data_IF_474993960200
#
_entry.id   IF_474993960200
#
_cell.length_a   1.000
_cell.length_b   1.000
_cell.length_c   1.000
_cell.angle_alpha   90.00
_cell.angle_beta   90.00
_cell.angle_gamma   90.00
#
_symmetry.space_group_name_H-M   'P 1'
#
loop_
_entity.id
_entity.type
_entity.pdbx_description
1 polymer ?
#
# COMPACT_ATOMS: atom_id res chain seq x y z
N UNK A 1 -36.92 7.91 -9.68
CA UNK A 1 -35.78 6.79 -9.42
C UNK A 1 -34.36 7.89 -8.49
N UNK A 2 -34.32 7.70 -7.02
CA UNK A 2 -33.51 8.19 -6.36
C UNK A 2 -31.80 7.87 -7.47
N UNK A 3 -31.60 9.41 -7.47
CA UNK A 3 -29.74 9.16 -8.25
C UNK A 3 -28.80 8.68 -7.05
N UNK A 4 -28.25 7.69 -7.69
CA UNK A 4 -26.92 7.27 -6.94
C UNK A 4 -26.15 8.55 -6.40
N UNK A 5 -25.27 8.45 -5.05
CA UNK A 5 -24.50 9.66 -5.16
C UNK A 5 -23.13 8.74 -5.70
N UNK A 6 -22.56 9.76 -6.44
CA UNK A 6 -21.45 8.98 -7.08
C UNK A 6 -20.21 9.76 -6.30
N UNK A 7 -19.34 8.73 -6.23
CA UNK A 7 -18.51 9.37 -5.66
C UNK A 7 -16.99 8.45 -6.39
N UNK A 8 -15.55 8.81 -6.51
CA UNK A 8 -14.63 9.13 -7.40
C UNK A 8 -13.82 8.36 -6.31
N UNK A 9 -13.09 7.69 -7.08
CA UNK A 9 -12.27 6.44 -5.92
C UNK A 9 -11.34 6.17 -6.69
N UNK A 10 -9.73 6.88 -6.40
CA UNK A 10 -8.06 6.27 -6.63
C UNK A 10 -8.39 4.72 -6.26
N UNK A 11 -7.58 4.00 -7.40
CA UNK A 11 -6.80 2.75 -6.41
C UNK A 11 -5.67 2.40 -7.50
N UNK A 12 -4.29 1.75 -6.62
CA UNK A 12 -3.62 1.29 -7.37
C UNK A 12 -4.01 0.01 -7.85
N UNK A 13 -3.77 -0.83 -8.92
CA UNK A 13 -4.75 -2.41 -9.13
C UNK A 13 -3.78 -3.12 -8.21
N UNK A 14 -3.71 -3.39 -7.33
CA UNK A 14 -2.85 -4.31 -6.25
C UNK A 14 -4.21 -4.84 -5.00
N UNK A 15 -3.70 -5.75 -5.03
CA UNK A 15 -4.70 -6.54 -3.68
C UNK A 15 -5.16 -5.86 -2.45
N UNK A 16 -4.38 -4.89 -2.14
CA UNK A 16 -4.29 -4.42 -0.75
C UNK A 16 -5.60 -3.39 -0.64
N UNK A 17 -5.76 -3.20 -1.49
CA UNK A 17 -7.82 -2.63 -1.74
C UNK A 17 -8.54 -3.62 -1.74
N UNK A 18 -8.36 -4.66 -1.73
CA UNK A 18 -9.31 -5.79 -1.68
C UNK A 18 -10.96 -5.25 -1.15
N UNK A 19 -11.01 -4.83 0.12
CA UNK A 19 -12.12 -4.48 0.69
C UNK A 19 -12.93 -3.36 0.11
N UNK A 20 -12.35 -2.35 -0.84
CA UNK A 20 -13.06 -1.81 -1.44
C UNK A 20 -13.59 -2.68 -2.92
N UNK A 21 -12.81 -3.09 -3.47
CA UNK A 21 -13.12 -4.14 -4.71
C UNK A 21 -14.62 -5.27 -4.08
N UNK A 22 -14.69 -5.64 -3.32
CA UNK A 22 -15.49 -6.55 -2.66
C UNK A 22 -16.41 -5.58 -2.07
N UNK A 23 -16.40 -3.96 -2.01
CA UNK A 23 -17.54 -3.29 -1.23
C UNK A 23 -18.77 -3.12 -2.61
N UNK A 24 -17.69 -2.76 -3.41
CA UNK A 24 -18.58 -2.34 -4.85
C UNK A 24 -19.01 -3.96 -5.66
N UNK A 25 -18.29 -4.87 -5.88
CA UNK A 25 -18.84 -6.33 -5.71
C UNK A 25 -19.98 -6.68 -5.74
N UNK A 26 -20.13 -7.07 -4.71
CA UNK A 26 -21.01 -7.46 -3.79
C UNK A 26 -21.90 -6.36 -3.22
N UNK A 27 -22.22 -5.07 -4.24
CA UNK A 27 -23.24 -4.79 -3.66
C UNK A 27 -23.57 -3.45 -2.85
N UNK A 28 -22.32 -3.43 -1.89
CA UNK A 28 -22.52 -2.97 -0.59
C UNK A 28 -22.31 -1.44 -0.54
N UNK A 29 -22.19 -1.24 -1.61
CA UNK A 29 -22.06 0.52 -2.06
C UNK A 29 -23.36 1.25 -2.58
N UNK A 30 -24.17 0.15 -3.36
CA UNK A 30 -25.21 0.11 -3.85
C UNK A 30 -26.56 0.14 -2.58
N UNK A 31 -26.07 -0.89 -1.60
CA UNK A 31 -27.07 -0.89 -0.29
C UNK A 31 -27.05 0.89 0.10
N UNK A 32 -26.24 1.68 -0.04
CA UNK A 32 -25.51 2.99 0.81
C UNK A 32 -25.56 3.79 -0.11
N UNK A 33 -26.41 3.60 -1.31
CA UNK A 33 -26.94 4.48 -2.13
C UNK A 33 -26.03 5.59 -3.10
N UNK A 34 -24.57 4.78 -3.53
CA UNK A 34 -23.60 4.90 -3.31
C UNK A 34 -23.23 4.66 -4.89
N UNK A 35 -22.59 4.97 -6.54
CA UNK A 35 -21.91 4.19 -7.63
C UNK A 35 -20.65 4.91 -7.12
N UNK A 36 -19.49 4.15 -7.40
CA UNK A 36 -18.22 3.94 -7.21
C UNK A 36 -17.22 4.41 -8.65
N UNK A 37 -17.11 5.27 -9.04
CA UNK A 37 -15.88 5.79 -10.21
C UNK A 37 -14.82 5.55 -10.10
N UNK A 38 -14.45 4.54 -10.44
CA UNK A 38 -13.39 4.14 -10.05
C UNK A 38 -11.86 4.15 -10.68
N UNK A 39 -11.50 4.84 -10.66
CA UNK A 39 -10.18 5.79 -11.19
C UNK A 39 -8.67 5.56 -10.93
N UNK A 40 -8.30 4.53 -11.39
CA UNK A 40 -6.72 3.97 -11.44
C UNK A 40 -5.37 4.79 -11.65
N UNK A 41 -4.85 4.67 -10.67
CA UNK A 41 -3.57 5.55 -10.32
C UNK A 41 -2.42 4.56 -10.17
N UNK A 42 -0.90 5.07 -10.58
CA UNK A 42 -0.08 4.00 -10.92
C UNK A 42 0.68 4.31 -9.15
N UNK A 43 0.77 5.03 -8.10
CA UNK A 43 0.71 5.55 -6.93
C UNK A 43 0.10 6.33 -6.71
N UNK A 44 0.61 6.15 -4.95
CA UNK A 44 0.25 7.02 -3.92
C UNK A 44 0.01 8.57 -4.13
N UNK A 45 1.64 8.52 -4.99
CA UNK A 45 1.91 10.04 -5.14
C UNK A 45 1.32 10.92 -5.96
N UNK A 46 0.92 10.12 -7.29
CA UNK A 46 -0.35 10.57 -8.10
C UNK A 46 -1.26 11.38 -7.88
N UNK A 47 -2.23 9.51 -6.80
CA UNK A 47 -3.34 10.74 -6.02
C UNK A 47 -3.37 12.08 -5.68
N UNK A 48 -1.97 11.93 -4.37
CA UNK A 48 -2.24 13.50 -3.84
C UNK A 48 -2.36 14.23 -4.31
N UNK A 49 -2.53 14.84 -5.35
CA UNK A 49 -2.62 16.08 -5.90
C UNK A 49 -3.96 16.32 -6.25
N UNK A 50 -4.83 14.78 -6.84
CA UNK A 50 -6.21 15.06 -7.47
C UNK A 50 -7.28 15.45 -5.91
N UNK A 51 -6.37 14.48 -5.07
CA UNK A 51 -7.39 14.09 -3.29
C UNK A 51 -7.03 15.83 -2.98
N UNK A 52 -6.00 16.34 -2.79
CA UNK A 52 -5.76 17.60 -2.24
C UNK A 52 -6.81 18.60 -3.11
N UNK A 53 -7.12 18.20 -4.04
CA UNK A 53 -7.96 19.79 -4.96
C UNK A 53 -9.28 18.92 -4.84
N UNK A 54 -9.23 17.98 -4.47
CA UNK A 54 -11.14 17.22 -4.25
C UNK A 54 -11.47 16.42 -5.42
N UNK A 55 -10.65 17.03 -6.63
CA UNK A 55 -10.89 16.09 -7.80
C UNK A 55 -11.70 14.59 -8.02
N UNK A 56 -10.34 13.88 -6.89
CA UNK A 56 -11.14 12.79 -6.45
C UNK A 56 -11.59 12.85 -4.47
N UNK A 57 -12.93 11.85 -4.26
CA UNK A 57 -13.54 11.75 -3.27
C UNK A 57 -12.52 11.12 -2.44
N UNK A 58 -12.21 9.34 -2.73
CA UNK A 58 -11.31 9.04 -2.31
C UNK A 58 -10.25 8.24 -2.90
N UNK A 59 -9.32 8.09 -1.88
CA UNK A 59 -8.11 7.08 -2.44
C UNK A 59 -7.25 6.23 -1.51
N UNK A 60 -7.51 4.79 -2.66
CA UNK A 60 -7.08 3.92 -1.64
C UNK A 60 -5.83 3.70 -2.05
N UNK A 61 -4.67 4.18 -1.47
CA UNK A 61 -3.14 4.26 -1.90
C UNK A 61 -2.32 3.94 -0.90
N UNK A 62 -0.78 3.71 -1.21
CA UNK A 62 0.26 3.45 -0.39
C UNK A 62 0.92 4.91 0.36
N UNK A 63 0.88 4.84 1.46
CA UNK A 63 1.61 5.95 1.78
C UNK A 63 3.34 5.87 1.41
N UNK A 64 3.43 7.28 0.70
CA UNK A 64 4.50 7.92 0.61
C UNK A 64 4.96 8.97 1.09
N UNK A 65 6.22 9.62 0.70
CA UNK A 65 7.15 11.09 1.18
C UNK A 65 5.42 11.95 0.46
N UNK A 66 5.22 12.22 -0.53
CA UNK A 66 4.16 12.99 -0.96
C UNK A 66 3.05 12.56 0.00
N UNK A 67 2.38 12.18 0.62
CA UNK A 67 1.18 12.22 1.46
C UNK A 67 1.34 13.08 2.76
N UNK A 68 2.79 12.79 3.52
CA UNK A 68 3.46 13.71 4.37
C UNK A 68 3.35 14.95 4.07
N UNK A 69 3.75 15.03 3.44
CA UNK A 69 4.49 16.65 2.47
C UNK A 69 3.04 17.10 2.05
N UNK A 70 1.87 16.70 1.65
CA UNK A 70 0.39 17.57 1.38
C UNK A 70 0.18 17.58 3.04
N UNK A 71 0.13 16.89 4.33
CA UNK A 71 -0.34 17.05 5.32
C UNK A 71 0.34 17.96 5.75
N UNK A 72 1.92 18.30 5.83
CA UNK A 72 2.48 19.49 6.64
C UNK A 72 2.34 20.60 5.55
N UNK A 73 2.11 20.67 4.26
CA UNK A 73 1.68 21.86 3.61
C UNK A 73 0.31 22.51 3.96
N UNK A 74 -0.89 21.56 4.91
CA UNK A 74 -2.08 21.57 4.94
C UNK A 74 -3.16 21.56 4.01
N UNK A 75 -2.95 20.60 3.16
CA UNK A 75 -4.18 20.47 2.34
C UNK A 75 -5.02 19.33 3.06
N UNK A 76 -6.19 19.89 3.33
CA UNK A 76 -6.95 19.37 3.65
C UNK A 76 -8.10 17.99 3.02
N UNK A 77 -6.92 16.57 3.51
CA UNK A 77 -7.37 15.60 3.38
C UNK A 77 -6.84 14.45 4.59
N UNK A 78 -7.35 13.26 4.76
CA UNK A 78 -7.21 12.30 6.00
C UNK A 78 -7.12 11.02 5.78
N UNK A 79 -6.16 10.58 6.33
CA UNK A 79 -6.43 9.02 6.38
C UNK A 79 -7.61 8.77 7.74
N UNK A 80 -8.41 7.76 6.81
CA UNK A 80 -9.50 7.44 7.64
C UNK A 80 -9.53 6.14 7.85
N UNK A 81 -9.11 5.19 7.11
CA UNK A 81 -9.04 3.47 7.60
C UNK A 81 -7.50 3.24 6.98
N UNK A 82 -7.23 1.68 7.15
CA UNK A 82 -6.48 1.09 6.88
C UNK A 82 -7.19 0.66 5.05
N UNK A 83 -6.26 -0.15 4.66
CA UNK A 83 -6.47 -0.90 3.52
C UNK A 83 -5.92 -2.09 3.80
N UNK A 84 -4.52 -2.85 3.32
CA UNK A 84 -4.17 -4.05 3.83
C UNK A 84 -2.85 -3.99 4.99
N UNK A 85 -2.29 -4.54 5.76
CA UNK A 85 -1.32 -4.96 6.33
C UNK A 85 -0.37 -5.54 6.39
N UNK A 86 0.66 -5.35 6.12
CA UNK A 86 2.00 -6.25 5.61
C UNK A 86 1.75 -7.81 6.28
N UNK A 87 1.86 -8.87 5.42
CA UNK A 87 1.98 -10.41 6.66
C UNK A 87 3.09 -10.10 7.52
N UNK A 88 3.07 -10.94 8.74
CA UNK A 88 3.50 -10.85 9.87
C UNK A 88 4.66 -11.74 9.44
N UNK A 89 4.36 -12.97 8.91
CA UNK A 89 5.83 -14.01 7.95
C UNK A 89 5.38 -14.27 6.83
N UNK A 90 6.33 -13.71 6.03
CA UNK A 90 6.29 -14.47 4.41
C UNK A 90 5.32 -13.90 3.46
N UNK A 91 5.59 -12.27 3.80
CA UNK A 91 5.23 -11.03 2.88
C UNK A 91 5.76 -11.52 1.21
N UNK A 92 4.67 -11.16 0.38
CA UNK A 92 5.13 -10.86 -1.13
C UNK A 92 6.34 -10.33 -1.52
N UNK A 93 6.70 -9.49 -0.71
CA UNK A 93 7.72 -7.97 -1.49
C UNK A 93 8.89 -8.77 -0.64
N UNK A 94 9.77 -9.03 -1.43
CA UNK A 94 11.47 -9.26 -1.17
C UNK A 94 12.15 -8.10 -1.33
N UNK A 95 13.34 -8.34 -0.74
CA UNK A 95 14.76 -7.75 -1.37
C UNK A 95 15.79 -9.18 -2.18
N UNK A 96 16.15 -9.02 -3.11
CA UNK A 96 16.44 -10.24 -4.12
C UNK A 96 17.68 -9.51 -4.14
N UNK A 97 19.11 -10.21 -4.04
CA UNK A 97 20.41 -10.19 -4.25
C UNK A 97 20.49 -10.74 -5.81
N UNK A 98 21.69 -10.17 -6.66
CA UNK A 98 22.54 -10.92 -7.83
C UNK A 98 23.24 -12.09 -7.21
N UNK A 99 22.75 -13.12 -7.80
CA UNK A 99 23.27 -14.97 -7.30
C UNK A 99 24.38 -14.50 -7.35
N UNK A 100 25.40 -14.37 -8.60
CA UNK A 100 26.36 -13.86 -8.35
C UNK A 100 27.26 -13.46 -7.50
N UNK A 101 26.71 -12.70 -6.44
CA UNK A 101 27.17 -12.09 -5.13
C UNK A 101 26.88 -12.63 -4.21
N UNK A 102 25.79 -12.89 -4.34
CA UNK A 102 25.40 -14.36 -3.02
C UNK A 102 26.36 -15.49 -3.17
N UNK A 103 26.86 -16.08 -4.35
CA UNK A 103 27.38 -16.96 -4.58
C UNK A 103 29.19 -16.93 -3.85
N UNK A 104 29.45 -15.75 -4.35
CA UNK A 104 30.97 -15.35 -4.31
C UNK A 104 31.23 -15.17 -2.30
N UNK A 105 29.93 -14.83 -1.81
CA UNK A 105 30.09 -14.44 -0.47
C UNK A 105 29.94 -13.15 -0.30
N UNK A 106 30.49 -12.32 -1.69
CA UNK A 106 30.20 -11.10 -1.20
C UNK A 106 29.14 -9.90 -0.93
N UNK A 107 27.58 -10.52 -0.75
CA UNK A 107 26.73 -10.34 -0.21
C UNK A 107 26.61 -11.40 0.82
N UNK A 108 25.80 -11.28 2.32
CA UNK A 108 25.39 -12.16 2.58
C UNK A 108 23.89 -12.11 3.33
N UNK A 109 23.99 -10.55 3.64
CA UNK A 109 23.23 -10.26 4.27
C UNK A 109 22.74 -8.27 4.50
N UNK A 110 21.71 -7.83 4.62
CA UNK A 110 21.48 -6.36 4.38
C UNK A 110 22.80 -5.58 4.06
N UNK A 111 23.41 -5.61 5.45
CA UNK A 111 24.46 -5.19 5.82
C UNK A 111 25.57 -5.03 4.44
N UNK A 112 25.98 -5.76 3.77
CA UNK A 112 26.99 -5.83 2.16
C UNK A 112 26.11 -5.11 1.57
N UNK A 113 25.08 -4.45 1.68
CA UNK A 113 24.62 -3.67 0.81
C UNK A 113 25.19 -1.95 0.06
N UNK A 114 25.95 -1.97 1.62
CA UNK A 114 26.82 -0.44 1.22
C UNK A 114 27.42 -0.65 -0.15
N UNK A 115 27.53 0.93 -0.98
CA UNK A 115 27.66 0.88 -1.95
C UNK A 115 26.99 0.17 -3.18
N UNK A 116 25.91 -0.68 -2.64
CA UNK A 116 25.61 -1.21 -3.79
C UNK A 116 24.35 -0.69 -4.79
N UNK A 117 24.41 -0.89 -5.74
CA UNK A 117 23.39 -0.50 -6.31
C UNK A 117 21.99 -1.26 -6.55
N UNK A 118 21.09 -1.15 -5.71
CA UNK A 118 19.56 -1.35 -5.49
C UNK A 118 18.54 -0.90 -6.25
N UNK A 119 17.87 -1.34 -6.66
CA UNK A 119 16.86 -1.18 -7.80
C UNK A 119 15.36 -1.00 -6.75
N UNK A 120 14.56 0.25 -7.07
CA UNK A 120 13.28 0.45 -6.14
C UNK A 120 12.45 0.88 -6.73
N UNK A 121 11.33 0.31 -7.69
CA UNK A 121 10.30 1.23 -8.41
C UNK A 121 9.79 2.46 -7.85
N UNK A 122 10.24 3.32 -8.98
CA UNK A 122 9.48 4.42 -8.57
C UNK A 122 10.57 5.61 -7.49
N UNK A 123 11.51 5.11 -7.37
CA UNK A 123 12.72 5.69 -6.55
C UNK A 123 12.10 5.93 -4.82
N UNK A 124 12.79 7.16 -5.05
CA UNK A 124 12.71 8.07 -3.82
C UNK A 124 11.19 8.61 -2.84
N UNK A 125 10.83 8.37 -1.75
CA UNK A 125 10.67 8.36 -0.54
C UNK A 125 8.81 7.59 -0.97
N UNK A 126 8.64 6.61 -1.70
CA UNK A 126 7.96 5.36 -2.32
C UNK A 126 7.59 4.51 -1.04
N UNK A 127 6.66 3.69 -1.02
CA UNK A 127 6.46 2.66 -0.15
C UNK A 127 7.28 1.58 0.01
N UNK A 128 8.07 1.39 -1.20
CA UNK A 128 9.12 0.39 -1.50
C UNK A 128 10.08 0.89 -1.34
N UNK A 129 10.79 2.13 -1.27
CA UNK A 129 11.68 3.06 -0.65
C UNK A 129 11.71 2.44 1.44
N UNK A 130 10.69 2.63 1.46
CA UNK A 130 10.20 2.39 3.16
C UNK A 130 10.66 1.15 3.26
N UNK A 131 10.31 0.33 2.96
CA UNK A 131 10.84 -0.86 3.21
C UNK A 131 12.16 -1.21 3.30
N UNK A 132 13.29 -0.84 1.77
CA UNK A 132 14.68 -0.90 1.75
C UNK A 132 15.12 0.03 3.06
N UNK A 133 14.92 0.98 3.16
CA UNK A 133 15.81 1.76 4.25
C UNK A 133 14.76 1.46 5.69
N UNK A 134 13.93 0.57 5.78
CA UNK A 134 13.78 -0.15 7.03
C UNK A 134 14.80 -0.93 7.48
N UNK A 135 14.67 -1.96 6.41
CA UNK A 135 15.60 -2.76 6.55
C UNK A 135 17.09 -2.46 6.59
N UNK A 136 17.37 -1.38 5.91
CA UNK A 136 18.60 -0.87 6.02
C UNK A 136 19.28 -0.37 7.51
N UNK A 137 18.41 0.32 8.13
CA UNK A 137 18.27 1.01 9.38
C UNK A 137 18.63 -0.43 10.54
N UNK A 138 17.70 -1.37 10.50
CA UNK A 138 17.76 -2.69 11.87
C UNK A 138 19.10 -3.44 11.02
N UNK A 139 19.96 -2.73 9.89
CA UNK A 139 21.59 -3.57 9.64
C UNK A 139 22.57 -2.30 9.83
N UNK A 140 22.10 -0.92 10.33
CA UNK A 140 22.82 0.04 10.62
C UNK A 140 23.09 0.88 9.80
N UNK A 141 22.64 1.03 8.40
CA UNK A 141 22.94 1.41 7.89
C UNK A 141 22.12 2.55 7.37
N UNK A 142 22.07 3.28 6.59
CA UNK A 142 21.23 4.69 5.49
C UNK A 142 21.10 4.44 4.59
N UNK A 143 19.53 4.86 4.11
CA UNK A 143 19.74 5.03 2.62
C UNK A 143 20.71 5.47 1.72
N UNK A 144 21.70 6.72 2.26
CA UNK A 144 22.66 7.12 2.00
C UNK A 144 23.69 6.19 1.55
N UNK A 145 24.17 4.86 2.26
CA UNK A 145 24.84 4.21 1.95
C UNK A 145 24.73 3.10 0.54
N UNK A 146 23.74 3.31 -0.02
CA UNK A 146 23.54 2.16 -1.68
C UNK A 146 23.23 3.34 -2.55
N UNK A 147 23.70 3.29 -3.61
CA UNK A 147 23.19 3.50 -4.88
C UNK A 147 21.81 2.99 -4.84
N UNK A 148 20.65 3.86 -4.90
CA UNK A 148 19.50 3.96 -5.31
C UNK A 148 19.55 3.62 -7.32
N UNK A 149 18.80 2.92 -7.30
CA UNK A 149 18.21 3.11 -8.78
C UNK A 149 17.01 2.96 -8.82
N UNK A 150 15.99 3.84 -9.43
CA UNK A 150 14.97 3.89 -9.92
C UNK A 150 14.40 3.31 -11.45
N UNK A 151 14.30 1.93 -10.98
CA UNK A 151 13.90 1.10 -12.13
C UNK A 151 11.76 0.50 -12.31
N UNK A 152 11.62 0.44 -13.08
CA UNK A 152 10.48 -0.86 -13.23
C UNK A 152 10.40 -1.68 -12.41
N UNK A 153 9.47 -2.45 -12.14
CA UNK A 153 9.68 -4.13 -11.58
C UNK A 153 9.86 -5.15 -13.20
N UNK A 154 9.03 -4.74 -13.93
CA UNK A 154 9.28 -5.50 -15.51
C UNK A 154 10.95 -5.76 -15.91
N UNK A 155 11.76 -4.11 -15.66
CA UNK A 155 12.76 -4.41 -16.68
C UNK A 155 13.80 -4.63 -15.43
N UNK A 156 13.77 -5.29 -14.02
CA UNK A 156 14.49 -5.91 -12.86
C UNK A 156 15.28 -6.39 -13.26
N UNK A 157 14.18 -7.69 -13.79
CA UNK A 157 15.22 -9.50 -14.32
C UNK A 157 15.93 -9.05 -15.64
N UNK A 158 15.97 -7.92 -16.33
CA UNK A 158 17.23 -7.74 -17.35
C UNK A 158 18.17 -7.31 -16.75
N UNK A 159 18.14 -5.84 -16.08
CA UNK A 159 19.14 -5.39 -15.33
C UNK A 159 19.60 -6.26 -14.10
N UNK A 160 19.34 -7.48 -13.88
CA UNK A 160 20.15 -8.43 -12.93
C UNK A 160 20.74 -9.27 -13.73
N UNK A 161 20.53 -9.66 -15.06
CA UNK A 161 21.31 -10.40 -16.05
C UNK A 161 22.20 -9.85 -16.85
N UNK A 162 22.20 -8.43 -16.84
CA UNK A 162 23.35 -7.16 -17.19
C UNK A 162 24.30 -7.26 -16.22
N UNK A 163 23.78 -7.32 -15.16
CA UNK A 163 24.82 -6.94 -13.67
C UNK A 163 24.35 -5.69 -13.54
N UNK A 164 23.37 -4.81 -14.17
CA UNK A 164 23.27 -3.40 -13.87
C UNK A 164 22.58 -2.88 -12.41
N UNK A 165 22.23 -3.67 -11.89
CA UNK A 165 21.54 -3.86 -10.18
C UNK A 165 22.06 -4.90 -9.26
N UNK A 166 23.01 -4.25 -8.15
CA UNK A 166 23.53 -5.41 -6.85
C UNK A 166 22.26 -6.35 -6.52
N UNK A 167 20.89 -5.41 -6.14
CA UNK A 167 19.91 -5.79 -5.39
C UNK A 167 18.61 -4.98 -5.73
N UNK A 168 17.61 -5.86 -5.29
CA UNK A 168 16.07 -5.26 -5.84
C UNK A 168 14.86 -5.63 -4.72
N UNK A 169 14.54 -4.22 -4.53
CA UNK A 169 13.02 -4.66 -3.77
C UNK A 169 11.87 -5.17 -4.93
N UNK A 170 11.54 -6.57 -4.93
CA UNK A 170 10.27 -6.69 -6.32
C UNK A 170 9.44 -7.80 -5.04
N UNK A 171 8.40 -8.09 -6.12
CA UNK A 171 7.18 -8.61 -5.76
C UNK A 171 6.80 -9.46 -6.62
N UNK A 172 5.73 -10.55 -6.06
CA UNK A 172 5.63 -11.50 -7.35
C UNK A 172 4.44 -10.63 -8.41
N UNK A 173 4.76 -11.37 -9.61
CA UNK A 173 5.48 -12.08 -10.43
C UNK A 173 6.97 -12.27 -10.49
N UNK A 174 7.34 -10.58 -10.73
CA UNK A 174 8.87 -10.55 -10.84
C UNK A 174 9.77 -11.14 -9.81
N UNK A 175 9.69 -11.18 -8.80
CA UNK A 175 10.35 -11.99 -8.22
C UNK A 175 10.39 -13.69 -8.30
N UNK A 176 9.31 -14.05 -8.93
CA UNK A 176 9.91 -14.83 -9.08
C UNK A 176 10.05 -15.50 -10.30
N UNK A 177 9.96 -14.99 -11.16
CA UNK A 177 10.66 -14.82 -12.24
C UNK A 177 11.95 -14.84 -12.32
N UNK A 178 12.72 -13.79 -11.47
CA UNK A 178 14.29 -13.50 -11.04
C UNK A 178 15.18 -14.72 -10.67
N UNK A 179 14.09 -15.08 -9.61
CA UNK A 179 14.61 -16.10 -8.75
C UNK A 179 14.52 -17.79 -9.60
N UNK A 180 13.28 -17.74 -10.26
CA UNK A 180 12.96 -19.00 -11.22
C UNK A 180 13.97 -18.93 -11.81
N UNK A 181 14.32 -17.86 -12.81
CA UNK A 181 15.53 -17.47 -14.14
C UNK A 181 16.83 -18.21 -13.58
N UNK A 182 17.41 -18.03 -12.11
CA UNK A 182 18.44 -18.25 -11.56
C UNK A 182 19.58 -16.96 -11.52
N UNK A 183 19.09 -15.49 -11.38
CA UNK A 183 19.63 -14.37 -11.68
C UNK A 183 19.86 -13.69 -10.26
N UNK A 184 18.72 -14.06 -9.57
CA UNK A 184 18.79 -13.48 -8.33
C UNK A 184 18.19 -14.99 -7.23
N UNK A 185 18.40 -14.22 -5.94
CA UNK A 185 18.14 -15.23 -4.44
C UNK A 185 17.60 -14.03 -4.04
N UNK A 186 16.82 -14.73 -2.51
CA UNK A 186 15.94 -13.93 -1.31
C UNK A 186 17.11 -13.65 -0.91
N UNK A 187 17.21 -12.34 -0.62
CA UNK A 187 18.45 -11.83 0.70
C UNK A 187 17.77 -11.39 1.93
N UNK A 188 16.44 -10.59 2.06
CA UNK A 188 15.91 -10.24 2.92
C UNK A 188 14.11 -10.63 3.06
N UNK A 189 13.20 -10.91 3.54
CA UNK A 189 11.36 -10.67 3.62
C UNK A 189 11.15 -9.88 4.95
N UNK A 190 9.93 -9.83 4.95
CA UNK A 190 9.13 -9.47 6.26
C UNK A 190 10.18 -8.16 6.84
N UNK A 191 10.40 -6.91 6.19
CA UNK A 191 11.04 -5.80 6.50
C UNK A 191 10.06 -4.91 7.50
N UNK A 192 8.63 -5.37 7.43
CA UNK A 192 8.06 -4.47 8.10
C UNK A 192 6.66 -5.18 8.58
N UNK A 193 6.86 -6.34 9.16
CA UNK A 193 5.76 -7.67 9.47
C UNK A 193 4.75 -6.35 10.57
N UNK A 194 3.28 -6.39 10.29
CA UNK A 194 2.56 -6.16 10.74
C UNK A 194 1.99 -4.97 10.10
N UNK A 195 3.07 -3.65 9.15
CA UNK A 195 2.88 -2.96 9.03
C UNK A 195 1.45 -2.26 8.28
N UNK A 196 0.77 -1.42 8.56
CA UNK A 196 -0.10 -0.46 7.66
C UNK A 196 0.63 -0.28 7.09
N UNK A 197 0.86 -0.08 5.65
CA UNK A 197 1.25 0.89 4.69
C UNK A 197 0.91 1.31 3.62
N UNK A 198 -0.66 0.84 3.36
CA UNK A 198 -1.79 0.95 2.51
C UNK A 198 -3.16 1.37 3.32
N UNK A 199 -3.25 2.55 2.89
CA UNK A 199 -5.05 3.18 3.72
C UNK A 199 -5.84 3.60 2.95
N UNK A 200 -7.05 4.42 3.08
CA UNK A 200 -7.91 4.83 2.50
C UNK A 200 -8.08 6.30 2.90
N UNK A 201 -8.17 6.87 2.09
CA UNK A 201 -7.80 8.97 2.45
C UNK A 201 -9.37 9.37 2.14
N UNK A 202 -9.68 10.47 2.40
CA UNK A 202 -10.85 11.18 2.26
C UNK A 202 -10.18 12.71 2.02
N UNK A 203 -10.73 13.00 0.44
CA UNK A 203 -10.87 14.58 0.33
C UNK A 203 -11.03 15.40 1.38
N UNK A 204 -10.77 16.55 1.55
CA UNK A 204 -11.30 17.56 2.59
C UNK A 204 -12.63 18.22 1.51
N UNK A 205 -12.64 18.42 0.73
CA UNK A 205 -14.07 18.25 -0.32
C UNK A 205 -15.40 17.54 0.11
N UNK A 206 -14.65 16.29 0.04
CA UNK A 206 -15.91 15.13 0.58
C UNK A 206 -16.11 15.08 1.74
N UNK A 207 -15.42 15.26 2.95
CA UNK A 207 -15.60 15.55 4.12
C UNK A 207 -16.59 16.87 4.20
N UNK A 208 -16.27 18.14 4.11
CA UNK A 208 -16.96 19.60 4.09
C UNK A 208 -18.21 19.07 3.20
N UNK A 209 -18.39 18.88 1.81
CA UNK A 209 -19.17 19.26 1.40
C UNK A 209 -20.39 17.89 1.38
N UNK A 210 -20.16 16.69 1.43
CA UNK A 210 -20.62 15.41 1.44
C UNK A 210 -20.30 14.67 2.50
N UNK A 211 -20.63 14.83 3.89
CA UNK A 211 -20.20 14.05 5.17
C UNK A 211 -21.08 12.97 5.50
N UNK A 212 -22.23 13.03 5.58
CA UNK A 212 -22.99 11.83 4.82
C UNK A 212 -22.40 10.60 4.24
N UNK A 213 -22.42 11.21 2.68
CA UNK A 213 -21.62 10.04 1.98
C UNK A 213 -20.23 9.74 2.18
N UNK A 214 -19.85 10.45 2.72
CA UNK A 214 -18.54 9.71 3.66
C UNK A 214 -18.75 8.83 4.81
N UNK A 215 -19.43 9.10 5.39
CA UNK A 215 -20.14 7.83 6.99
C UNK A 215 -20.53 6.26 5.87
N UNK A 216 -21.91 6.84 4.69
CA UNK A 216 -22.22 5.81 4.06
C UNK A 216 -21.16 5.03 3.69
N UNK A 217 -20.02 5.44 2.55
CA UNK A 217 -19.04 5.15 2.25
C UNK A 217 -18.40 4.28 2.71
N UNK A 218 -17.69 4.26 4.69
CA UNK A 218 -16.98 3.62 5.07
C UNK A 218 -17.87 2.64 5.82
N UNK A 219 -19.27 2.76 5.90
CA UNK A 219 -20.11 1.68 6.57
C UNK A 219 -19.94 0.40 5.53
N UNK A 220 -19.69 0.74 3.79
CA UNK A 220 -20.22 -0.21 2.89
C UNK A 220 -18.19 -0.66 3.10
N UNK A 221 -17.59 0.17 2.96
CA UNK A 221 -16.06 -0.25 3.05
C UNK A 221 -15.46 -1.61 4.13
N UNK A 222 -16.09 -1.22 5.60
CA UNK A 222 -16.17 -2.10 6.44
C UNK A 222 -16.77 -3.00 6.43
N UNK A 223 -17.77 -3.62 5.57
CA UNK A 223 -18.63 -4.78 5.15
C UNK A 223 -18.03 -4.98 4.16
N UNK A 224 -16.94 -4.48 3.32
CA UNK A 224 -16.41 -5.05 2.26
C UNK A 224 -15.28 -5.69 3.06
N UNK A 225 -14.71 -5.05 4.04
CA UNK A 225 -13.49 -5.65 4.71
C UNK A 225 -13.72 -7.19 5.61
N UNK A 226 -14.98 -7.20 6.19
CA UNK A 226 -15.80 -8.40 6.99
C UNK A 226 -15.79 -9.36 6.02
N UNK A 227 -16.15 -9.03 4.67
CA UNK A 227 -16.52 -9.91 3.86
C UNK A 227 -15.24 -10.86 3.51
N UNK A 228 -14.30 -10.57 3.57
CA UNK A 228 -13.02 -11.22 2.99
C UNK A 228 -12.15 -11.67 4.20
N UNK A 229 -12.78 -12.07 5.45
CA UNK A 229 -11.77 -12.78 6.33
C UNK A 229 -12.02 -13.81 6.51
N UNK A 230 -10.47 -14.49 7.08
CA UNK A 230 -10.41 -15.73 6.64
C UNK A 230 -10.35 -16.30 5.11
N UNK A 231 -11.59 -18.19 5.37
CA UNK A 231 -11.50 -18.63 4.05
C UNK A 231 -12.21 -17.41 3.03
N UNK A 232 -13.41 -16.32 3.54
CA UNK A 232 -13.96 -16.12 2.23
C UNK A 232 -13.30 -15.15 1.63
N UNK A 233 -11.76 -15.13 1.59
CA UNK A 233 -10.98 -14.52 1.25
C UNK A 233 -11.57 -14.69 -0.07
N UNK A 234 -11.12 -16.26 -0.46
CA UNK A 234 -10.95 -17.14 -1.82
C UNK A 234 -12.06 -16.67 -2.05
N UNK A 235 -13.39 -16.65 -1.52
CA UNK A 235 -15.11 -16.85 -1.73
C UNK A 235 -14.96 -16.62 -3.16
N UNK A 236 -16.04 -17.25 -4.52
CA UNK A 236 -15.93 -17.33 -6.05
C UNK A 236 -16.45 -15.62 -5.91
N UNK A 237 -17.54 -14.99 -5.18
CA UNK A 237 -18.20 -13.86 -4.92
C UNK A 237 -17.23 -12.88 -4.62
N UNK A 238 -16.05 -12.60 -4.15
CA UNK A 238 -15.13 -12.15 -3.75
C UNK A 238 -13.82 -12.26 -4.97
N UNK A 239 -13.26 -13.19 -5.54
CA UNK A 239 -12.48 -13.14 -6.24
C UNK A 239 -13.17 -12.41 -7.70
N UNK A 240 -14.30 -12.93 -8.04
CA UNK A 240 -14.93 -12.05 -9.20
C UNK A 240 -14.99 -10.72 -9.12
N UNK A 241 -14.94 -10.37 -7.54
CA UNK A 241 -14.51 -8.70 -7.26
C UNK A 241 -13.48 -8.21 -7.56
N UNK A 242 -12.24 -8.90 -6.81
CA UNK A 242 -10.88 -8.24 -7.28
C UNK A 242 -10.37 -8.69 -8.91
N UNK A 243 -10.31 -9.88 -9.90
CA UNK A 243 -10.55 -9.46 -11.02
C UNK A 243 -10.56 -8.60 -11.99
N UNK A 244 -12.22 -8.04 -11.47
CA UNK A 244 -12.17 -6.75 -12.48
C UNK A 244 -11.48 -5.61 -11.94
N UNK A 245 -10.49 -5.57 -10.79
CA UNK A 245 -9.80 -4.52 -10.52
C UNK A 245 -8.26 -4.85 -10.77
N UNK A 246 -7.89 -6.02 -10.53
CA UNK A 246 -6.04 -6.51 -10.73
C UNK A 246 -5.91 -7.42 -11.62
N UNK A 247 -4.70 -7.20 -12.48
CA UNK A 247 -4.32 -7.84 -13.69
C UNK A 247 -4.01 -9.21 -13.13
N UNK A 248 -4.52 -10.11 -12.81
CA UNK A 248 -4.28 -11.41 -12.11
C UNK A 248 -4.74 -12.49 -12.65
N UNK A 249 -4.93 -13.80 -11.97
CA UNK A 249 -5.53 -14.79 -12.45
C UNK A 249 -6.44 -15.94 -11.37
N UNK A 250 -7.71 -16.16 -11.15
CA UNK A 250 -8.18 -16.68 -10.17
C UNK A 250 -6.85 -17.88 -9.50
N UNK A 251 -6.58 -18.49 -10.14
CA UNK A 251 -5.17 -19.61 -9.75
C UNK A 251 -4.42 -18.45 -8.82
N UNK A 252 -3.10 -17.65 -9.73
CA UNK A 252 -2.61 -16.75 -8.74
C UNK A 252 -3.07 -16.11 -7.72
N UNK A 253 -4.01 -15.67 -7.30
CA UNK A 253 -4.76 -15.44 -6.44
C UNK A 253 -4.38 -16.30 -5.41
N UNK A 254 -5.19 -17.41 -5.70
CA UNK A 254 -5.83 -18.35 -4.35
C UNK A 254 -4.31 -18.95 -4.06
N UNK A 255 -3.04 -19.24 -5.33
CA UNK A 255 -1.74 -19.24 -4.51
C UNK A 255 -0.92 -18.51 -4.27
N UNK A 256 -1.37 -17.42 -3.96
CA UNK A 256 -0.91 -16.37 -3.30
C UNK A 256 -0.70 -16.11 -2.14
N UNK A 257 0.08 -15.54 -1.16
CA UNK A 257 0.09 -15.34 0.20
C UNK A 257 -0.99 -13.59 0.24
N UNK A 258 -2.18 -14.04 1.14
CA UNK A 258 -2.81 -12.42 0.71
C UNK A 258 -2.32 -11.96 2.17
N UNK A 259 -2.02 -10.78 1.37
CA UNK A 259 -2.09 -9.39 2.67
C UNK A 259 -3.23 -9.80 3.79
N UNK A 260 -2.62 -9.11 4.87
CA UNK A 260 -3.55 -8.93 6.29
C UNK A 260 -4.96 -7.67 6.10
N UNK A 261 -5.95 -8.06 6.52
CA UNK A 261 -6.98 -6.97 6.69
C UNK A 261 -7.44 -6.92 8.08
N UNK A 262 -7.58 -5.61 8.41
CA UNK A 262 -8.25 -5.80 9.74
C UNK A 262 -10.15 -5.80 9.46
N UNK A 263 -10.94 -6.62 10.30
CA UNK A 263 -12.19 -6.59 9.55
C UNK A 263 -13.32 -5.34 9.40
N UNK A 264 -12.16 -4.13 10.50
CA UNK A 264 -12.97 -2.75 10.95
C UNK A 264 -12.14 -2.20 10.37
N UNK A 265 -11.05 -2.29 9.30
CA UNK A 265 -10.63 -1.56 9.07
C UNK A 265 -9.58 -0.01 9.98
N UNK A 266 -8.83 -0.48 10.77
CA UNK A 266 -8.49 -0.02 11.89
C UNK A 266 -7.53 0.41 11.56
N UNK A 267 -6.93 2.20 11.92
CA UNK A 267 -5.88 3.08 11.35
C UNK A 267 -4.90 2.73 12.56
N UNK A 268 -3.63 1.91 12.25
CA UNK A 268 -2.38 1.80 13.04
C UNK A 268 -1.11 3.24 13.22
N UNK A 269 -1.54 3.78 14.11
CA UNK A 269 -0.89 5.09 13.97
C UNK A 269 0.97 4.93 14.59
N UNK A 270 1.21 3.80 14.48
CA UNK A 270 2.77 3.11 15.02
C UNK A 270 3.08 3.15 13.93
N UNK A 271 2.68 2.48 12.35
CA UNK A 271 2.73 2.78 11.09
C UNK A 271 3.25 3.91 10.65
N UNK A 272 2.07 4.56 10.69
CA UNK A 272 2.35 6.40 10.18
C UNK A 272 3.31 7.10 10.55
N UNK A 273 3.79 6.65 11.85
CA UNK A 273 5.03 7.61 13.17
C UNK A 273 6.22 6.79 12.19
N UNK A 274 6.48 5.73 12.51
CA UNK A 274 7.86 4.86 11.69
C UNK A 274 7.47 5.53 10.12
N UNK A 275 6.62 5.24 9.34
CA UNK A 275 6.97 5.57 7.75
C UNK A 275 7.56 7.20 7.87
N UNK A 276 6.92 7.59 8.56
CA UNK A 276 7.30 9.20 8.87
C UNK A 276 8.64 9.25 9.37
N UNK A 277 8.89 9.15 10.36
CA UNK A 277 10.10 9.37 10.80
C UNK A 277 11.51 8.38 9.98
N UNK A 278 10.80 7.63 9.17
CA UNK A 278 12.03 7.28 8.23
C UNK A 278 11.99 7.87 6.95
N UNK A 279 11.17 8.52 6.40
CA UNK A 279 10.54 9.40 4.83
C UNK A 279 11.68 10.66 5.68
N UNK A 280 11.54 11.34 7.33
CA UNK A 280 12.02 12.24 7.51
C UNK A 280 13.63 12.58 8.04
N UNK A 281 14.23 10.90 8.35
CA UNK A 281 15.60 10.32 8.10
C UNK A 281 16.43 10.34 6.91
N UNK A 282 15.56 9.72 5.88
CA UNK A 282 15.72 9.80 4.51
C UNK A 282 16.03 11.23 3.68
N UNK A 283 15.53 11.79 4.23
CA UNK A 283 15.41 13.73 3.47
C UNK A 283 14.21 13.58 2.50
N UNK A 284 13.49 12.73 2.58
CA UNK A 284 12.74 12.63 1.45
C UNK A 284 10.97 13.37 1.50
N UNK A 285 11.13 13.80 2.97
CA UNK A 285 10.41 14.99 3.60
C UNK A 285 10.74 16.78 3.26
N UNK A 286 9.41 17.38 2.83
CA UNK A 286 10.02 18.69 2.75
C UNK A 286 10.47 19.87 4.28
N UNK A 287 10.10 18.88 5.08
CA UNK A 287 10.03 19.48 7.18
C UNK A 287 10.92 18.48 7.85
N UNK A 288 11.36 18.56 9.11
CA UNK A 288 11.93 17.84 10.03
C UNK A 288 11.03 17.34 11.45
N UNK A 289 9.91 18.65 11.67
CA UNK A 289 9.49 18.08 12.85
C UNK A 289 8.07 17.05 12.65
N UNK A 290 7.82 15.91 13.28
CA UNK A 290 6.64 15.33 13.23
C UNK A 290 5.43 16.36 13.16
N UNK A 291 4.83 15.84 12.03
CA UNK A 291 3.09 16.29 12.53
C UNK A 291 2.35 15.84 13.05
N UNK A 292 1.44 16.60 14.01
CA UNK A 292 0.57 16.17 14.94
C UNK A 292 0.10 15.03 14.01
N UNK A 293 -0.74 14.12 15.21
CA UNK A 293 -1.81 13.07 14.69
C UNK A 293 -3.07 13.51 14.02
N UNK A 294 -3.81 14.50 14.55
CA UNK A 294 -5.02 14.95 14.22
C UNK A 294 -4.99 16.03 12.73
N UNK A 295 -3.12 16.15 12.27
CA UNK A 295 -3.50 16.61 10.54
C UNK A 295 -3.57 15.51 9.98
N UNK A 296 -3.49 14.74 10.61
CA UNK A 296 -3.18 13.67 9.51
C UNK A 296 -4.40 12.73 9.78
N UNK A 297 -4.47 12.13 10.61
CA UNK A 297 -5.86 10.86 10.59
C UNK A 297 -6.97 11.72 11.31
N UNK A 298 -8.29 10.89 10.11
CA UNK A 298 -9.42 11.37 11.08
C UNK A 298 -10.72 9.97 11.19
N UNK A 299 -10.84 9.29 12.74
CA UNK A 299 -11.47 8.25 13.02
C UNK A 299 -12.79 8.08 13.22
N UNK A 300 -13.12 9.37 13.02
CA UNK A 300 -14.91 9.89 13.34
C UNK A 300 -15.73 8.64 12.44
N UNK A 301 -15.28 8.92 11.10
CA UNK A 301 -16.27 8.06 10.22
C UNK A 301 -16.43 6.35 10.38
N UNK A 302 -14.59 5.78 10.44
CA UNK A 302 -15.06 4.30 10.84
C UNK A 302 -15.55 4.21 12.63
N UNK A 303 -15.34 5.33 13.62
CA UNK A 303 -16.23 4.98 14.74
C UNK A 303 -17.37 5.32 14.57
N UNK A 304 -18.53 6.35 13.76
CA UNK A 304 -19.55 6.04 13.07
C UNK A 304 -20.09 4.68 12.56
N UNK A 305 -19.08 4.46 11.56
CA UNK A 305 -20.03 3.02 10.84
C UNK A 305 -20.00 2.42 11.89
N UNK A 306 -19.11 1.54 12.87
CA UNK A 306 -18.77 0.83 13.79
C UNK A 306 -20.30 1.17 14.63
N UNK A 307 -20.68 1.91 15.09
CA UNK A 307 -21.57 1.95 15.84
C UNK A 307 -23.14 1.44 15.15
N UNK A 308 -22.91 1.83 13.34
CA UNK A 308 -24.18 1.01 12.99
C UNK A 308 -23.95 -0.15 12.81
N UNK A 309 -22.43 -0.85 12.81
CA UNK A 309 -22.60 -2.28 12.46
C UNK A 309 -22.50 -3.26 13.33
N UNK A 310 -22.54 -2.62 13.93
CA UNK A 310 -21.72 -3.38 15.70
C UNK A 310 -20.42 -4.10 15.45
N UNK A 311 -19.98 -5.01 16.53
CA UNK A 311 -18.97 -5.61 16.32
C UNK A 311 -19.20 -7.10 15.63
N UNK A 312 -17.96 -6.73 14.90
CA UNK A 312 -17.52 -8.07 14.15
C UNK A 312 -17.39 -9.58 14.46
N UNK A 313 -18.44 -10.22 13.90
CA UNK A 313 -18.69 -11.57 14.03
C UNK A 313 -17.88 -12.49 13.06
N UNK A 314 -16.66 -13.02 13.47
CA UNK A 314 -16.22 -14.01 12.48
C UNK A 314 -16.82 -15.42 11.49
#
# INVERSE_FOLDING_TARGET
AFSLDRVKAAYVAIMNFAPLYVAIGRDFMKEQNIEVDMQKVASGTEAMAFLAQGTLDVGGVGITAATFNAFHKGFDLRIVASAALQPRKGGPTVIIVRKALKDSGKVKSIADLKGRKVAIAGGPGTTGAYFVAKALKEAGLTIKDIEMVNLANPDMRLAFEKGAIDAALVGPPYSDQIIGGGKGVLLAQDMAPGAMTTVFMYSGKLMKERPEVAKRFMIALIKGSRAIQGKKYLDSANLKAYLKYVTSTENAIRRGRPQLFDPDLKVYMDSIKNMEEIFREASWTNYTTAIPQERMVDLSYAEQALKVLGPFKP
#
